data_IF_107330190490
#
_entry.id   IF_107330190490
#
_cell.length_a   1.000
_cell.length_b   1.000
_cell.length_c   1.000
_cell.angle_alpha   90.00
_cell.angle_beta   90.00
_cell.angle_gamma   90.00
#
_symmetry.space_group_name_H-M   'P 1'
#
loop_
_entity.id
_entity.type
_entity.pdbx_description
1 polymer ?
#
# COMPACT_ATOMS: atom_id res chain seq x y z
N UNK A 1 8.28 -20.51 -17.54
CA UNK A 1 8.40 -19.30 -18.39
C UNK A 1 9.55 -18.43 -17.77
N UNK A 2 10.85 -18.17 -18.09
CA UNK A 2 12.24 -17.90 -17.41
C UNK A 2 12.65 -16.12 -17.91
N UNK A 3 13.25 -15.09 -17.51
CA UNK A 3 13.86 -14.21 -17.94
C UNK A 3 14.95 -14.24 -17.01
N UNK A 4 15.78 -13.84 -17.38
CA UNK A 4 17.52 -13.50 -17.31
C UNK A 4 17.49 -11.94 -16.52
N UNK A 5 17.82 -11.44 -15.64
CA UNK A 5 18.21 -10.14 -15.25
C UNK A 5 19.96 -9.74 -14.64
N UNK A 6 20.63 -9.18 -15.05
CA UNK A 6 21.42 -8.76 -14.20
C UNK A 6 20.88 -7.54 -13.13
N UNK A 7 21.86 -7.82 -11.93
CA UNK A 7 21.69 -7.06 -10.35
C UNK A 7 22.86 -7.03 -10.11
N UNK A 8 23.62 -5.83 -10.14
CA UNK A 8 25.19 -5.25 -9.64
C UNK A 8 25.95 -6.67 -10.28
N UNK A 9 25.82 -6.84 -12.02
CA UNK A 9 26.65 -7.30 -12.32
C UNK A 9 26.50 -9.12 -11.92
N UNK A 10 25.73 -9.51 -11.38
CA UNK A 10 25.26 -10.80 -11.19
C UNK A 10 23.68 -11.44 -11.61
N UNK A 11 23.93 -12.22 -12.11
CA UNK A 11 22.99 -13.07 -12.90
C UNK A 11 21.90 -13.42 -11.93
N UNK A 12 20.96 -13.63 -12.44
CA UNK A 12 19.46 -13.54 -11.74
C UNK A 12 18.36 -14.43 -12.25
N UNK A 13 17.60 -15.22 -12.71
CA UNK A 13 16.54 -15.90 -12.91
C UNK A 13 15.66 -15.65 -12.17
N UNK A 14 14.21 -14.91 -13.28
CA UNK A 14 12.64 -14.80 -12.57
C UNK A 14 12.22 -16.56 -13.47
N UNK A 15 11.57 -17.09 -12.58
CA UNK A 15 10.76 -18.48 -13.58
C UNK A 15 9.36 -17.13 -12.77
N UNK A 16 8.52 -17.34 -13.70
CA UNK A 16 7.14 -16.55 -13.74
C UNK A 16 6.13 -17.46 -13.39
N UNK A 17 6.33 -18.82 -13.47
CA UNK A 17 5.76 -19.91 -12.55
C UNK A 17 5.69 -19.86 -10.97
N UNK A 18 6.18 -19.12 -10.71
CA UNK A 18 6.62 -18.87 -8.93
C UNK A 18 6.25 -17.34 -8.81
N UNK A 19 5.19 -16.82 -8.42
CA UNK A 19 4.45 -15.82 -7.75
C UNK A 19 3.80 -16.02 -6.49
N UNK A 20 3.58 -15.07 -5.55
CA UNK A 20 3.09 -14.50 -4.49
C UNK A 20 2.23 -13.41 -5.03
N UNK A 21 0.89 -13.66 -4.64
CA UNK A 21 -0.26 -12.23 -4.25
C UNK A 21 -0.21 -11.76 -3.54
N UNK A 22 0.38 -10.82 -3.58
CA UNK A 22 0.28 -9.60 -2.26
C UNK A 22 -1.02 -9.07 -2.22
N UNK A 23 -2.23 -8.93 -2.98
CA UNK A 23 -3.42 -7.93 -2.62
C UNK A 23 -3.78 -8.99 -2.02
N UNK A 24 -4.97 -8.39 -1.18
CA UNK A 24 -6.21 -8.55 -0.47
C UNK A 24 -7.45 -8.50 -1.41
N UNK A 25 -8.14 -9.68 -1.99
CA UNK A 25 -9.25 -10.11 -2.76
C UNK A 25 -9.84 -9.12 -2.25
N UNK A 26 -10.82 -8.40 -2.94
CA UNK A 26 -11.89 -7.55 -2.55
C UNK A 26 -13.35 -8.63 -2.56
N UNK A 27 -13.75 -8.37 -1.35
CA UNK A 27 -14.88 -9.74 -1.13
C UNK A 27 -16.49 -8.62 -1.08
N UNK A 28 -16.97 -8.28 -2.03
CA UNK A 28 -18.05 -7.32 -2.45
C UNK A 28 -19.33 -7.80 -1.39
N UNK A 29 -19.71 -7.47 -0.81
CA UNK A 29 -20.78 -6.98 0.21
C UNK A 29 -20.23 -8.19 1.25
N UNK A 30 -19.34 -8.29 1.53
CA UNK A 30 -18.91 -9.60 2.49
C UNK A 30 -18.05 -9.03 3.82
N UNK A 31 -16.89 -9.52 4.33
CA UNK A 31 -15.76 -8.96 5.49
C UNK A 31 -14.79 -8.31 4.21
N UNK A 32 -14.41 -7.05 4.60
CA UNK A 32 -13.31 -6.36 4.20
C UNK A 32 -12.68 -5.28 4.79
N UNK A 33 -11.58 -5.01 4.87
CA UNK A 33 -10.66 -4.00 5.33
C UNK A 33 -11.93 -2.57 5.10
N UNK A 34 -11.78 -1.61 6.27
CA UNK A 34 -11.97 -0.68 6.25
C UNK A 34 -11.67 0.90 6.70
N UNK A 35 -11.12 1.37 6.41
CA UNK A 35 -10.59 3.09 7.22
C UNK A 35 -11.34 3.57 6.72
N UNK A 36 -11.20 4.76 7.69
CA UNK A 36 -11.84 6.45 7.68
C UNK A 36 -13.93 5.67 7.77
N UNK A 37 -14.24 5.06 7.95
CA UNK A 37 -15.38 4.07 8.25
C UNK A 37 -16.57 4.65 6.75
N UNK A 38 -16.21 4.69 5.83
CA UNK A 38 -16.49 4.64 4.37
C UNK A 38 -17.21 3.55 4.10
N UNK A 39 -18.44 3.50 3.30
CA UNK A 39 -19.38 2.33 2.92
C UNK A 39 -18.31 1.50 1.93
N UNK A 40 -18.84 0.00 2.63
CA UNK A 40 -18.39 -1.05 2.02
C UNK A 40 -18.45 -1.24 0.76
N UNK A 41 -17.47 -1.53 0.10
CA UNK A 41 -17.34 -2.20 -1.75
C UNK A 41 -18.58 -3.29 -1.61
N UNK A 42 -19.21 -2.67 -2.67
CA UNK A 42 -20.32 -4.04 -2.84
C UNK A 42 -20.83 -4.08 -4.33
N UNK A 43 -21.49 -5.37 -4.89
CA UNK A 43 -21.30 -5.51 -6.33
C UNK A 43 -23.89 -5.91 -6.32
N UNK A 44 -23.46 -5.28 -6.61
CA UNK A 44 -25.37 -5.08 -7.40
C UNK A 44 -25.62 -5.28 -8.74
N UNK A 45 -26.54 -6.72 -9.09
CA UNK A 45 -27.05 -6.77 -10.44
C UNK A 45 -27.34 -5.75 -11.01
N UNK A 46 -26.59 -5.34 -12.45
CA UNK A 46 -27.07 -4.09 -13.16
C UNK A 46 -28.88 -4.61 -13.51
N UNK A 47 -29.43 -3.71 -13.54
CA UNK A 47 -30.82 -3.44 -13.92
C UNK A 47 -31.37 -1.66 -14.54
N UNK A 48 -32.06 -2.45 -15.80
CA UNK A 48 -32.49 -1.39 -16.66
C UNK A 48 -33.91 -1.63 -17.05
N UNK A 49 -34.78 -1.30 -16.79
CA UNK A 49 -36.39 -1.65 -17.04
C UNK A 49 -36.59 -3.28 -17.15
N UNK A 50 -36.32 -3.51 -18.49
CA UNK A 50 -36.65 -5.75 -17.83
C UNK A 50 -35.54 -6.40 -18.08
N UNK A 51 -34.32 -5.79 -18.08
CA UNK A 51 -33.42 -6.29 -18.15
C UNK A 51 -32.56 -6.04 -16.77
N UNK A 52 -32.29 -7.63 -16.25
CA UNK A 52 -31.48 -8.15 -15.35
C UNK A 52 -30.21 -8.71 -15.31
N UNK A 53 -29.11 -7.93 -15.06
CA UNK A 53 -27.91 -8.92 -15.19
C UNK A 53 -27.57 -9.43 -13.74
N UNK A 54 -28.94 -11.06 -13.80
CA UNK A 54 -28.27 -11.74 -12.81
C UNK A 54 -29.04 -12.90 -13.73
N UNK A 55 -28.50 -14.29 -14.20
CA UNK A 55 -28.83 -15.48 -14.88
C UNK A 55 -29.48 -15.91 -13.33
N UNK A 56 -29.09 -15.92 -12.70
CA UNK A 56 -30.25 -16.26 -11.03
C UNK A 56 -31.38 -15.96 -10.64
N UNK A 57 -31.69 -14.81 -11.55
CA UNK A 57 -33.01 -14.03 -11.31
C UNK A 57 -33.71 -14.04 -12.84
N UNK A 58 -33.48 -14.91 -13.34
CA UNK A 58 -34.35 -15.05 -14.89
C UNK A 58 -33.20 -13.96 -16.19
N UNK A 59 -32.01 -13.62 -15.62
CA UNK A 59 -31.80 -12.52 -17.04
C UNK A 59 -30.56 -13.34 -18.01
N UNK A 60 -30.18 -12.95 -18.48
CA UNK A 60 -29.37 -13.19 -19.93
C UNK A 60 -27.93 -13.32 -19.86
N UNK A 61 -27.53 -12.90 -18.88
CA UNK A 61 -26.27 -12.85 -18.51
C UNK A 61 -26.15 -12.16 -17.26
N UNK A 62 -24.71 -12.62 -16.26
CA UNK A 62 -24.32 -12.32 -15.56
C UNK A 62 -23.70 -10.26 -15.83
N UNK A 63 -24.01 -9.14 -14.98
CA UNK A 63 -23.96 -7.79 -15.13
C UNK A 63 -23.78 -7.17 -13.91
N UNK A 64 -22.92 -6.48 -13.29
CA UNK A 64 -22.89 -6.17 -11.86
C UNK A 64 -22.28 -4.87 -12.48
N UNK A 65 -22.89 -3.68 -11.16
CA UNK A 65 -22.48 -2.39 -10.92
C UNK A 65 -21.28 -2.91 -9.65
N UNK A 66 -20.06 -2.16 -9.74
CA UNK A 66 -19.63 -2.16 -8.16
C UNK A 66 -19.41 -0.39 -7.65
N UNK A 67 -19.60 -0.82 -6.49
CA UNK A 67 -18.86 0.72 -5.81
C UNK A 67 -17.81 -0.05 -4.78
N UNK A 68 -16.69 1.29 -5.16
CA UNK A 68 -15.89 1.26 -4.30
C UNK A 68 -14.90 2.61 -4.18
N UNK A 69 -14.40 2.51 -2.62
CA UNK A 69 -13.35 3.19 -2.32
C UNK A 69 -12.09 2.92 -2.41
N UNK A 70 -11.51 2.72 -3.17
CA UNK A 70 -10.10 1.93 -3.40
C UNK A 70 -9.04 2.23 -1.84
N UNK A 71 -8.85 3.26 -1.50
CA UNK A 71 -8.26 4.12 -0.52
C UNK A 71 -8.32 3.30 0.45
N UNK A 72 -9.85 2.63 0.91
CA UNK A 72 -10.71 2.38 2.36
C UNK A 72 -11.11 0.86 2.07
N UNK A 73 -11.40 0.11 0.81
CA UNK A 73 -11.73 -1.29 0.92
C UNK A 73 -10.96 -2.01 0.43
N UNK A 74 -9.25 -2.20 0.55
CA UNK A 74 -8.54 -2.85 -0.16
C UNK A 74 -7.06 -2.64 -0.66
N UNK A 75 -6.47 -3.91 -0.78
CA UNK A 75 -4.95 -3.21 -1.74
C UNK A 75 -5.28 -2.41 -2.82
N UNK A 76 -4.20 -0.88 -2.58
CA UNK A 76 -4.27 -0.06 -3.77
C UNK A 76 -2.88 0.43 -3.58
N UNK A 77 -2.46 0.70 -4.94
CA UNK A 77 -1.58 1.79 -5.47
C UNK A 77 -1.94 2.88 -5.64
N UNK A 78 -1.25 4.02 -5.04
CA UNK A 78 -1.17 5.21 -5.60
C UNK A 78 0.16 6.00 -5.90
N UNK A 79 0.23 7.05 -6.14
CA UNK A 79 0.82 7.81 -7.00
C UNK A 79 1.44 9.47 -5.95
N UNK A 80 1.62 10.31 -6.75
CA UNK A 80 2.29 11.77 -6.03
C UNK A 80 0.84 12.53 -6.66
N UNK A 81 -0.15 11.97 -7.39
CA UNK A 81 -1.42 12.34 -8.14
C UNK A 81 -2.38 12.20 -6.52
N UNK A 82 -1.88 11.32 -5.61
CA UNK A 82 -2.96 11.39 -4.83
C UNK A 82 -2.89 12.64 -4.22
N UNK A 83 -1.59 13.56 -3.52
CA UNK A 83 -1.89 14.56 -2.97
C UNK A 83 -1.17 15.45 -3.12
N UNK A 84 -1.24 15.79 -4.73
CA UNK A 84 -1.52 16.83 -5.51
C UNK A 84 -2.41 17.53 -5.89
N UNK A 85 -1.96 19.09 -5.62
CA UNK A 85 -3.43 19.56 -6.88
C UNK A 85 -4.00 18.85 -8.41
N UNK A 86 -2.50 18.66 -9.44
CA UNK A 86 -2.50 17.98 -10.14
C UNK A 86 -3.03 16.39 -9.90
N UNK A 87 -4.11 16.04 -11.12
CA UNK A 87 -4.56 14.23 -11.22
C UNK A 87 -3.56 13.88 -11.80
N UNK A 88 -2.81 12.96 -11.57
CA UNK A 88 -1.54 12.40 -11.93
C UNK A 88 -1.90 10.55 -12.46
N UNK A 89 -2.55 9.72 -13.44
CA UNK A 89 -2.84 8.64 -13.31
C UNK A 89 -1.81 7.63 -12.87
N UNK A 90 -2.40 6.42 -11.96
CA UNK A 90 -1.52 5.65 -11.76
C UNK A 90 -0.81 4.71 -12.77
N UNK A 91 -1.19 4.91 -13.84
CA UNK A 91 -0.71 3.93 -15.51
C UNK A 91 0.32 5.00 -16.09
N UNK A 92 0.42 6.23 -15.66
CA UNK A 92 1.99 6.98 -15.84
C UNK A 92 2.87 7.26 -15.26
N UNK A 93 2.82 6.65 -13.53
CA UNK A 93 3.34 6.22 -12.29
C UNK A 93 4.66 5.41 -12.85
N UNK A 94 3.53 4.03 -13.31
CA UNK A 94 4.50 2.56 -13.14
C UNK A 94 4.88 3.10 -14.83
N UNK A 95 5.93 3.30 -14.97
CA UNK A 95 6.68 3.05 -16.11
C UNK A 95 7.64 1.61 -15.93
N UNK A 96 7.78 0.58 -15.05
CA UNK A 96 7.87 -0.13 -14.73
C UNK A 96 7.42 -1.28 -14.95
N UNK A 97 7.47 -2.68 -15.49
CA UNK A 97 6.20 -4.01 -15.07
C UNK A 97 7.03 -4.90 -14.04
N UNK A 98 8.51 -4.73 -13.84
CA UNK A 98 9.58 -5.18 -13.16
C UNK A 98 10.51 -4.56 -12.13
N UNK A 99 10.78 -4.90 -10.75
CA UNK A 99 11.89 -3.81 -10.24
C UNK A 99 12.36 -4.83 -9.02
N UNK A 100 13.40 -5.18 -8.46
CA UNK A 100 14.36 -5.67 -7.89
C UNK A 100 13.42 -5.36 -6.47
N UNK A 101 12.96 -6.29 -5.68
CA UNK A 101 12.58 -5.61 -3.90
C UNK A 101 12.74 -7.00 -3.12
N UNK A 102 12.93 -6.06 -1.98
CA UNK A 102 13.17 -6.54 -0.48
C UNK A 102 12.10 -6.55 0.29
N UNK A 103 11.78 -7.85 0.72
CA UNK A 103 10.66 -8.13 1.83
C UNK A 103 11.32 -8.14 3.28
N UNK A 104 10.72 -7.45 4.14
CA UNK A 104 11.30 -7.50 5.43
C UNK A 104 9.92 -7.23 6.49
N UNK A 105 10.15 -8.04 7.79
CA UNK A 105 9.30 -7.91 8.24
C UNK A 105 9.72 -7.00 9.70
N UNK A 106 8.52 -6.19 10.55
CA UNK A 106 8.98 -5.57 11.38
C UNK A 106 8.18 -5.36 12.86
N UNK A 107 8.01 -4.93 13.87
CA UNK A 107 7.26 -5.26 14.87
C UNK A 107 7.72 -3.55 15.46
N UNK A 108 5.80 -2.92 15.35
CA UNK A 108 5.57 -1.91 15.29
C UNK A 108 5.96 -1.77 16.83
N UNK A 109 6.58 -0.87 17.35
CA UNK A 109 6.71 -0.51 19.32
C UNK A 109 6.03 0.92 19.07
N UNK A 110 5.66 1.35 20.56
CA UNK A 110 5.41 2.64 21.17
C UNK A 110 6.58 3.24 21.23
N UNK A 111 7.02 4.30 20.82
CA UNK A 111 8.41 5.26 20.82
C UNK A 111 7.42 6.69 20.96
N UNK A 112 9.07 7.77 21.38
CA UNK A 112 8.30 9.00 21.52
C UNK A 112 9.59 9.58 20.49
N UNK A 113 8.46 10.21 19.38
CA UNK A 113 9.34 11.00 18.50
C UNK A 113 8.28 12.25 17.74
N UNK A 114 9.04 12.95 17.15
CA UNK A 114 8.43 13.83 16.76
C UNK A 114 7.84 13.98 15.40
N UNK A 115 6.02 14.36 15.70
CA UNK A 115 5.29 13.69 15.18
C UNK A 115 3.85 15.09 14.99
N UNK A 116 3.00 15.30 13.68
CA UNK A 116 1.87 16.17 13.64
C UNK A 116 0.82 15.58 13.40
N UNK A 117 -0.47 15.01 13.55
CA UNK A 117 -0.72 15.70 15.43
C UNK A 117 0.74 14.73 16.22
N UNK A 118 0.19 14.86 17.28
CA UNK A 118 1.41 14.88 18.44
C UNK A 118 1.14 13.27 18.61
N UNK A 119 2.18 12.21 18.19
CA UNK A 119 1.97 10.71 18.80
C UNK A 119 1.26 10.56 20.26
N UNK A 120 0.19 9.66 20.58
CA UNK A 120 -0.59 9.49 21.64
C UNK A 120 0.02 8.32 22.28
N UNK A 121 -0.02 7.78 23.33
CA UNK A 121 0.93 6.50 24.26
C UNK A 121 0.50 5.41 23.95
N UNK A 122 -0.63 5.10 23.01
CA UNK A 122 -0.53 3.79 22.67
C UNK A 122 -0.62 3.69 21.35
N UNK A 123 -0.10 4.52 20.38
CA UNK A 123 0.19 4.62 18.96
C UNK A 123 1.65 3.58 18.61
N UNK A 124 1.11 2.58 17.42
CA UNK A 124 2.28 1.72 17.52
C UNK A 124 3.18 2.54 15.90
N UNK A 125 4.57 2.28 16.07
CA UNK A 125 5.21 3.04 15.47
C UNK A 125 6.27 2.30 14.54
N UNK A 126 6.76 2.26 13.52
CA UNK A 126 7.47 1.59 12.29
C UNK A 126 8.46 2.83 12.49
N UNK A 127 9.99 2.70 13.29
CA UNK A 127 10.98 3.63 12.86
C UNK A 127 12.04 2.97 12.69
N UNK A 128 12.88 4.44 12.25
CA UNK A 128 14.04 4.34 11.66
C UNK A 128 14.85 3.32 12.11
N UNK A 129 15.19 3.17 13.52
CA UNK A 129 15.86 1.97 14.09
C UNK A 129 15.30 0.49 13.63
N UNK A 130 13.98 0.20 13.42
CA UNK A 130 13.92 -0.87 13.39
C UNK A 130 14.05 -1.52 11.62
N UNK A 131 13.49 -0.22 10.69
CA UNK A 131 14.20 -0.13 9.13
C UNK A 131 15.87 -0.77 9.18
N UNK A 132 16.41 0.34 10.22
CA UNK A 132 17.73 -0.33 10.10
C UNK A 132 18.36 -1.38 10.37
N UNK A 133 18.35 -1.87 11.43
CA UNK A 133 18.31 -2.98 11.85
C UNK A 133 18.07 -4.43 10.37
N UNK A 134 17.08 -4.24 9.87
CA UNK A 134 17.00 -5.02 8.46
C UNK A 134 17.25 -4.56 7.70
N UNK A 135 17.54 -3.82 7.53
CA UNK A 135 18.03 -3.29 6.16
C UNK A 135 19.98 -3.01 5.76
N UNK A 136 20.41 -3.16 7.05
CA UNK A 136 21.97 -3.00 7.23
C UNK A 136 22.58 -3.42 5.91
N UNK A 137 22.09 -4.99 5.88
CA UNK A 137 23.40 -6.00 4.88
C UNK A 137 22.59 -6.00 3.59
N UNK A 138 21.66 -5.35 2.74
CA UNK A 138 20.59 -5.28 2.08
C UNK A 138 21.28 -3.98 0.85
N UNK A 139 21.66 -4.63 -0.32
CA UNK A 139 22.21 -3.91 -1.15
C UNK A 139 20.93 -3.07 -1.54
N UNK A 140 21.54 -1.70 -1.93
CA UNK A 140 20.38 -0.68 -2.42
C UNK A 140 20.07 -0.73 -4.16
N UNK A 141 20.34 -2.15 -4.53
CA UNK A 141 20.86 -2.47 -6.05
C UNK A 141 18.83 -3.83 -5.98
N UNK A 142 18.40 -4.05 -4.56
CA UNK A 142 17.41 -5.00 -4.31
C UNK A 142 16.25 -3.46 -3.67
N UNK A 143 16.75 -2.71 -3.27
CA UNK A 143 15.63 -1.90 -2.75
C UNK A 143 14.61 -0.62 -3.61
N UNK A 144 14.84 -0.89 -4.92
CA UNK A 144 14.03 -0.33 -5.83
C UNK A 144 12.44 -0.29 -5.39
N UNK A 145 11.91 -1.82 -5.06
CA UNK A 145 11.22 -1.90 -4.16
C UNK A 145 11.50 -2.43 -2.87
N UNK A 146 10.18 -1.75 -2.12
CA UNK A 146 10.39 -2.27 -0.43
C UNK A 146 9.25 -2.92 0.06
N UNK A 147 9.25 -4.05 0.30
CA UNK A 147 7.95 -4.73 1.40
C UNK A 147 8.18 -4.78 2.47
N UNK A 148 7.30 -4.12 3.01
CA UNK A 148 7.18 -3.85 4.56
C UNK A 148 5.86 -5.35 5.13
N UNK A 149 6.78 -5.95 5.87
CA UNK A 149 4.95 -6.63 6.83
C UNK A 149 5.42 -6.10 8.11
N UNK A 150 4.23 -5.87 8.65
CA UNK A 150 4.07 -6.01 10.29
C UNK A 150 4.04 -6.95 11.21
N UNK A 151 4.28 -7.14 12.03
CA UNK A 151 4.08 -8.28 13.11
C UNK A 151 3.57 -7.62 14.18
N UNK A 152 2.41 -8.46 14.84
CA UNK A 152 1.94 -10.26 14.26
C UNK A 152 1.28 -10.11 12.99
N UNK A 153 1.52 -10.77 12.12
CA UNK A 153 1.02 -10.93 10.71
C UNK A 153 -0.20 -11.74 10.59
N UNK A 154 -1.54 -11.53 11.29
CA UNK A 154 -2.48 -12.49 11.54
C UNK A 154 -3.34 -11.76 10.00
N UNK A 155 -3.62 -13.41 9.81
CA UNK A 155 -5.08 -12.79 8.87
C UNK A 155 -6.38 -12.26 8.94
N UNK A 156 -6.67 -11.86 10.09
CA UNK A 156 -7.76 -10.60 9.83
C UNK A 156 -7.42 -9.53 9.77
N UNK A 157 -5.79 -9.29 9.09
CA UNK A 157 -5.82 -7.73 8.70
C UNK A 157 -6.52 -7.48 7.43
N UNK A 158 -6.88 -9.24 6.46
CA UNK A 158 -7.05 -8.50 5.52
C UNK A 158 -8.99 -7.99 5.44
N UNK A 159 -9.52 -8.25 6.55
CA UNK A 159 -10.93 -7.47 7.05
C UNK A 159 -10.88 -6.70 8.24
N UNK A 160 -9.47 -6.17 8.92
CA UNK A 160 -10.06 -5.37 9.83
C UNK A 160 -10.37 -4.14 9.53
N UNK A 161 -11.43 -3.43 10.54
CA UNK A 161 -12.01 -2.35 10.64
C UNK A 161 -10.96 -1.31 11.40
N UNK A 162 -10.45 -0.50 10.77
CA UNK A 162 -9.35 0.30 10.99
C UNK A 162 -9.63 1.62 12.07
N UNK A 163 -10.85 1.69 12.20
CA UNK A 163 -11.52 2.56 12.68
C UNK A 163 -11.51 2.34 13.78
N UNK A 164 -12.00 0.88 14.52
CA UNK A 164 -11.97 0.13 15.69
C UNK A 164 -10.82 -0.26 15.86
N UNK A 165 -9.95 -0.29 15.00
CA UNK A 165 -8.89 -1.09 15.64
C UNK A 165 -7.09 0.03 14.63
N UNK A 166 -6.84 0.57 15.52
CA UNK A 166 -5.88 2.05 14.98
C UNK A 166 -4.66 0.86 14.45
N UNK A 167 -4.34 1.48 13.24
CA UNK A 167 -3.33 1.21 12.57
C UNK A 167 -2.24 1.07 13.05
N UNK A 168 -0.67 0.54 12.65
CA UNK A 168 0.39 1.58 12.55
C UNK A 168 0.84 2.12 11.42
N UNK A 169 2.28 3.20 11.59
CA UNK A 169 2.41 4.42 10.85
C UNK A 169 3.94 4.57 11.57
N UNK A 170 4.26 5.08 9.95
CA UNK A 170 5.61 6.05 9.85
C UNK A 170 6.07 6.31 10.52
N UNK A 171 7.14 6.70 11.31
CA UNK A 171 7.81 7.99 11.63
C UNK A 171 8.35 8.73 10.76
N UNK A 172 8.40 10.13 10.88
CA UNK A 172 8.92 10.93 9.89
C UNK A 172 10.72 10.25 9.51
N UNK A 173 11.17 9.83 10.37
CA UNK A 173 12.75 10.00 10.30
C UNK A 173 12.79 8.28 9.69
N UNK A 174 11.78 7.17 10.00
CA UNK A 174 11.73 5.83 8.94
C UNK A 174 11.42 6.45 7.42
N UNK A 175 10.65 7.33 7.26
CA UNK A 175 10.33 7.84 5.85
C UNK A 175 11.40 7.95 4.84
N UNK A 176 11.84 9.41 5.83
CA UNK A 176 13.49 9.79 5.07
C UNK A 176 14.69 8.77 5.26
N UNK A 177 14.71 7.56 6.13
CA UNK A 177 15.86 6.54 5.62
C UNK A 177 15.54 5.68 4.35
N UNK A 178 13.59 5.49 4.34
CA UNK A 178 13.47 4.59 3.12
C UNK A 178 13.75 5.07 1.66
N UNK A 179 13.52 6.69 2.09
CA UNK A 179 14.25 7.80 0.95
C UNK A 179 15.69 7.70 0.44
N UNK A 180 16.03 7.93 1.31
CA UNK A 180 17.69 7.62 1.25
C UNK A 180 18.19 6.49 0.73
N UNK A 181 17.52 5.29 0.99
CA UNK A 181 18.20 4.29 0.24
C UNK A 181 17.30 4.26 -1.17
N UNK A 182 16.60 5.15 -1.78
CA UNK A 182 16.42 4.55 -2.81
C UNK A 182 15.42 4.35 -3.52
N UNK A 183 14.35 4.00 -2.39
CA UNK A 183 13.05 3.02 -2.57
C UNK A 183 12.17 3.82 -3.65
N UNK A 184 11.56 3.24 -4.40
CA UNK A 184 10.84 4.23 -5.29
C UNK A 184 9.31 3.34 -5.17
N UNK A 185 9.25 2.48 -4.75
CA UNK A 185 7.60 1.30 -4.95
C UNK A 185 7.84 0.64 -3.45
N UNK A 186 7.11 1.40 -2.62
CA UNK A 186 7.08 1.28 -1.17
C UNK A 186 5.54 0.41 -1.16
N UNK A 187 5.50 -0.84 -0.51
CA UNK A 187 4.51 -1.75 -0.13
C UNK A 187 4.30 -2.54 0.72
N UNK A 188 3.32 -1.55 1.91
CA UNK A 188 2.83 -2.06 3.08
C UNK A 188 1.75 -2.63 3.76
N UNK A 189 1.55 -3.51 4.66
CA UNK A 189 0.17 -3.96 4.98
C UNK A 189 -0.74 -3.26 5.87
N UNK A 190 -0.38 -2.02 5.68
CA UNK A 190 -1.12 -0.92 6.85
C UNK A 190 -1.07 -0.28 6.12
N UNK A 191 -3.14 0.37 6.26
CA UNK A 191 -4.24 1.19 5.87
C UNK A 191 -3.27 2.45 4.56
N UNK A 192 -2.05 3.36 5.67
CA UNK A 192 -1.79 4.46 5.58
C UNK A 192 -0.43 4.20 5.59
N UNK A 193 1.07 5.15 5.03
CA UNK A 193 2.01 5.19 6.32
C UNK A 193 2.25 6.47 6.72
N UNK A 194 0.97 7.01 7.15
CA UNK A 194 0.93 8.52 7.86
C UNK A 194 -0.12 7.47 9.18
N UNK A 195 -0.19 8.29 10.10
CA UNK A 195 -1.08 8.36 11.56
C UNK A 195 -2.47 8.51 10.60
N UNK A 196 -3.61 7.31 10.68
CA UNK A 196 -4.52 7.39 10.06
C UNK A 196 -5.21 8.63 10.60
N UNK A 197 -5.61 9.40 11.30
CA UNK A 197 -6.48 10.69 11.53
C UNK A 197 -5.07 11.75 11.93
N UNK A 198 -4.61 12.33 10.85
CA UNK A 198 -3.44 13.10 11.12
C UNK A 198 -4.27 14.42 10.75
N UNK A 199 -5.26 15.31 10.56
CA UNK A 199 -6.02 15.96 10.07
C UNK A 199 -5.33 16.90 8.93
N UNK A 200 -5.23 15.67 7.49
CA UNK A 200 -4.77 16.46 6.55
C UNK A 200 -3.20 16.47 6.35
N UNK A 201 -1.99 16.08 7.24
CA UNK A 201 -0.93 16.71 7.16
C UNK A 201 -0.26 16.06 6.42
N UNK A 202 -0.25 14.48 6.62
CA UNK A 202 0.29 13.40 5.20
C UNK A 202 1.86 13.82 4.92
N UNK A 203 2.21 13.30 6.31
CA UNK A 203 3.96 14.13 6.39
C UNK A 203 4.51 13.00 5.68
N UNK A 204 4.68 11.70 6.45
CA UNK A 204 4.72 10.78 5.01
C UNK A 204 4.42 10.82 4.00
N UNK A 205 3.72 10.64 3.22
CA UNK A 205 3.67 11.14 1.50
C UNK A 205 4.08 12.29 1.24
N UNK A 206 4.30 13.57 1.92
CA UNK A 206 4.70 14.51 1.32
C UNK A 206 6.71 14.29 1.48
N UNK A 207 7.25 13.36 2.53
CA UNK A 207 8.34 13.26 2.44
C UNK A 207 8.94 12.23 1.36
N UNK A 208 8.04 10.93 1.49
CA UNK A 208 7.92 10.08 0.11
C UNK A 208 8.77 10.73 -1.30
N UNK A 209 6.97 11.33 -1.74
CA UNK A 209 7.15 12.18 -3.01
C UNK A 209 8.11 13.39 -3.15
N UNK A 210 8.98 13.78 -1.64
CA UNK A 210 9.16 15.07 -1.89
C UNK A 210 8.90 16.44 -2.38
N UNK A 211 7.37 16.40 -1.21
CA UNK A 211 6.47 17.58 -2.30
C UNK A 211 6.24 18.49 -1.03
N UNK A 212 5.77 19.54 -1.54
CA UNK A 212 5.25 19.80 -0.30
C UNK A 212 4.12 21.39 -0.78
N UNK A 213 3.10 21.79 0.15
CA UNK A 213 1.92 22.72 -0.19
C UNK A 213 1.06 21.73 -1.57
N UNK A 214 0.83 20.93 -1.80
CA UNK A 214 -0.02 19.91 -2.95
C UNK A 214 0.72 20.70 -4.42
N UNK A 215 2.21 20.33 -4.20
CA UNK A 215 2.95 21.01 -5.59
C UNK A 215 3.58 19.19 -6.02
N UNK A 216 3.16 19.47 -7.47
CA UNK A 216 3.71 18.59 -8.01
C UNK A 216 5.45 18.13 -8.11
N UNK A 217 6.08 17.14 -7.77
CA UNK A 217 7.42 16.97 -8.01
C UNK A 217 7.85 15.72 -8.74
N UNK A 218 8.08 16.39 -10.45
CA UNK A 218 8.05 15.49 -11.31
C UNK A 218 9.18 14.71 -11.06
N UNK A 219 9.94 14.90 -10.37
CA UNK A 219 11.28 13.91 -9.94
C UNK A 219 10.96 12.84 -9.37
N UNK A 220 9.56 12.91 -8.91
CA UNK A 220 8.75 11.81 -7.86
C UNK A 220 7.85 10.98 -8.44
N UNK A 221 7.22 11.04 -10.06
CA UNK A 221 6.17 11.04 -10.49
C UNK A 221 5.79 9.31 -10.53
N UNK A 222 7.35 8.74 -10.75
CA UNK A 222 7.05 6.89 -10.87
C UNK A 222 7.48 6.88 -9.52
N UNK A 223 7.20 7.56 -8.72
CA UNK A 223 7.00 6.58 -7.01
C UNK A 223 5.69 6.19 -6.71
N UNK A 224 5.65 5.47 -5.96
CA UNK A 224 4.18 4.49 -5.76
C UNK A 224 4.63 3.97 -4.82
N UNK A 225 3.65 4.33 -3.67
CA UNK A 225 3.04 3.42 -2.73
C UNK A 225 1.63 2.87 -2.91
N UNK A 226 2.08 1.43 -2.47
CA UNK A 226 1.12 0.41 -2.09
C UNK A 226 0.53 0.24 -0.57
N UNK A 227 -0.65 0.41 -0.34
CA UNK A 227 -1.00 0.09 1.06
C UNK A 227 -2.07 -1.09 1.53
N UNK A 228 -2.10 -1.43 2.25
CA UNK A 228 -3.10 -2.65 2.57
C UNK A 228 -2.94 -4.07 1.59
N UNK A 229 -1.46 -4.03 1.64
CA UNK A 229 -0.77 -5.45 0.71
C UNK A 229 -0.97 -6.77 2.21
N UNK A 230 -1.39 -8.13 1.87
CA UNK A 230 -1.19 -8.75 2.86
C UNK A 230 0.11 -9.78 2.21
N UNK A 231 1.24 -10.25 3.18
CA UNK A 231 2.18 -11.22 2.91
C UNK A 231 1.81 -12.31 3.54
N UNK A 232 1.71 -13.28 3.08
CA UNK A 232 1.60 -14.94 3.91
C UNK A 232 2.96 -15.29 5.12
N UNK A 233 2.50 -15.65 5.81
CA UNK A 233 3.58 -16.39 7.15
C UNK A 233 4.61 -17.45 6.72
N UNK A 234 4.16 -18.00 5.43
CA UNK A 234 4.97 -19.37 4.96
C UNK A 234 6.32 -18.71 4.36
#
# INVERSE_FOLDING_TARGET
MDAKFLIDNKGYTLDFSKFHDLSIPINFNGEQPNTYGVDKAISTAYEDGKFIGDTRKGGPCNFETYSITPHCNGTHTECIGHITDERISILSSLNSALFPSTLISVLPKSNQETYIPKIEANDLLITKESLEKKLNDVSDAFLEGLIIRTLPNLESKKSIDYVKQKPSFFTLEAMKYIRSRGVKHLMVDIPSVDRLFDDGHLSCHNIFWDTSSKKLNTAAIHFTITEMIYVDNN
#
